data_IF_190167475749
#
_entry.id   IF_190167475749
#
_cell.length_a   1.000
_cell.length_b   1.000
_cell.length_c   1.000
_cell.angle_alpha   90.00
_cell.angle_beta   90.00
_cell.angle_gamma   90.00
#
_symmetry.space_group_name_H-M   'P 1'
#
loop_
_entity.id
_entity.type
_entity.pdbx_description
1 polymer ?
#
# COMPACT_ATOMS: atom_id res chain seq x y z
N UNK A 1 31.63 -13.95 -28.22
CA UNK A 1 30.34 -13.53 -27.29
C UNK A 1 30.62 -13.73 -25.92
N UNK A 2 30.27 -11.97 -25.43
CA UNK A 2 29.72 -11.51 -24.56
C UNK A 2 29.08 -10.08 -24.59
N UNK A 3 28.03 -9.90 -24.22
CA UNK A 3 27.25 -8.63 -24.49
C UNK A 3 26.91 -8.34 -22.99
N UNK A 4 27.46 -6.84 -22.69
CA UNK A 4 26.86 -6.18 -21.69
C UNK A 4 27.24 -6.37 -20.36
N UNK A 5 28.30 -6.54 -19.68
CA UNK A 5 28.42 -6.34 -18.18
C UNK A 5 28.78 -4.56 -17.90
N UNK A 6 27.30 -4.15 -18.07
CA UNK A 6 27.38 -3.23 -17.29
C UNK A 6 26.46 -1.96 -16.72
N UNK A 7 25.70 -1.25 -16.03
CA UNK A 7 25.07 -0.55 -15.27
C UNK A 7 23.15 -1.33 -15.41
N UNK A 8 22.83 -2.33 -14.35
CA UNK A 8 21.72 -1.77 -13.52
C UNK A 8 22.19 -0.83 -12.15
N UNK A 9 22.37 0.42 -12.40
CA UNK A 9 22.60 1.22 -11.43
C UNK A 9 20.96 2.01 -10.52
N UNK A 10 20.15 0.73 -10.59
CA UNK A 10 18.65 1.26 -9.58
C UNK A 10 18.06 0.15 -8.93
N UNK A 11 18.67 0.07 -7.60
CA UNK A 11 18.59 -0.53 -6.59
C UNK A 11 17.50 0.64 -5.79
N UNK A 12 15.58 0.16 -5.40
CA UNK A 12 14.84 0.54 -4.92
C UNK A 12 13.80 1.58 -5.82
N UNK A 13 12.97 1.53 -6.50
CA UNK A 13 12.08 1.83 -7.08
C UNK A 13 10.79 1.15 -7.77
N UNK A 14 10.04 0.58 -5.87
CA UNK A 14 8.46 0.88 -6.34
C UNK A 14 7.74 0.01 -7.60
N UNK A 15 7.29 -1.12 -7.31
CA UNK A 15 6.59 -1.87 -7.61
C UNK A 15 5.14 -2.56 -6.38
N UNK A 16 3.84 -2.09 -7.41
CA UNK A 16 2.80 -2.29 -6.40
C UNK A 16 2.94 -3.84 -5.66
N UNK A 17 2.71 -3.66 -4.47
CA UNK A 17 2.64 -4.70 -3.00
C UNK A 17 1.82 -5.98 -3.75
N UNK A 18 2.79 -6.79 -3.50
CA UNK A 18 1.74 -8.33 -3.94
C UNK A 18 0.96 -8.53 -3.01
N UNK A 19 1.42 -8.56 -1.42
CA UNK A 19 0.73 -8.54 -0.49
C UNK A 19 0.88 -7.93 0.20
N UNK A 20 0.41 -8.09 1.82
CA UNK A 20 0.63 -7.26 3.08
C UNK A 20 1.93 -7.00 3.74
N UNK A 21 2.54 -8.57 3.64
CA UNK A 21 3.60 -9.06 3.99
C UNK A 21 5.26 -8.01 3.57
N UNK A 22 4.64 -7.65 1.86
CA UNK A 22 5.73 -7.11 1.38
C UNK A 22 5.00 -5.47 1.73
N UNK A 23 3.87 -4.97 1.62
CA UNK A 23 3.48 -3.92 1.70
C UNK A 23 3.96 -3.35 3.20
N UNK A 24 4.08 -4.16 4.41
CA UNK A 24 4.33 -3.65 5.71
C UNK A 24 6.19 -3.69 5.82
N UNK A 25 6.74 -4.54 4.74
CA UNK A 25 8.26 -4.67 4.18
C UNK A 25 8.86 -2.99 3.37
N UNK A 26 8.09 -2.73 2.98
CA UNK A 26 7.92 -1.68 2.31
C UNK A 26 8.32 0.06 2.98
N UNK A 27 7.40 -0.55 4.00
CA UNK A 27 7.29 0.96 4.91
C UNK A 27 8.45 0.39 5.76
N UNK A 28 9.07 -0.57 6.59
CA UNK A 28 9.75 -1.16 7.32
C UNK A 28 11.32 -0.72 6.53
N UNK A 29 11.59 -1.04 5.61
CA UNK A 29 12.69 -0.72 4.74
C UNK A 29 13.07 0.90 4.63
N UNK A 30 11.92 1.79 4.61
CA UNK A 30 11.95 3.61 4.06
C UNK A 30 12.20 3.40 2.40
N UNK A 31 11.64 1.77 2.16
CA UNK A 31 12.07 2.34 0.80
C UNK A 31 11.35 3.07 -0.31
N UNK A 32 10.16 3.97 0.89
CA UNK A 32 8.60 4.35 0.35
C UNK A 32 8.90 5.57 1.41
N UNK A 33 10.07 6.62 0.85
CA UNK A 33 9.92 8.26 1.48
C UNK A 33 8.49 8.37 1.61
N UNK A 34 7.80 8.33 2.41
CA UNK A 34 6.84 9.21 2.39
C UNK A 34 6.62 10.71 3.06
N UNK A 35 5.97 11.52 2.75
CA UNK A 35 5.56 12.75 3.36
C UNK A 35 4.94 12.65 4.54
N UNK A 36 4.96 13.18 5.78
CA UNK A 36 4.21 12.75 6.95
C UNK A 36 2.58 12.60 6.82
N UNK A 37 2.11 13.52 5.82
CA UNK A 37 0.61 12.83 5.14
C UNK A 37 0.72 11.49 5.29
N UNK A 38 1.61 10.93 4.04
CA UNK A 38 1.51 9.70 2.90
C UNK A 38 1.61 8.59 4.05
N UNK A 39 2.76 8.79 5.46
CA UNK A 39 3.02 7.79 6.28
C UNK A 39 2.03 7.91 7.16
N UNK A 40 0.92 9.00 7.75
CA UNK A 40 0.01 8.54 8.44
C UNK A 40 -1.48 7.46 8.16
N UNK A 41 -1.07 8.08 6.59
CA UNK A 41 -2.66 7.07 5.94
C UNK A 41 -1.79 5.93 5.95
N UNK A 42 -1.36 5.49 6.03
CA UNK A 42 -0.19 3.80 6.10
C UNK A 42 -0.14 3.34 7.40
N UNK A 43 -0.06 4.14 8.54
CA UNK A 43 -0.26 3.73 9.57
C UNK A 43 -1.72 3.37 9.84
N UNK A 44 -2.54 4.10 9.34
CA UNK A 44 -4.16 3.73 9.61
C UNK A 44 -4.02 2.50 8.59
N UNK A 45 -3.65 2.35 7.62
CA UNK A 45 -3.95 1.27 6.90
C UNK A 45 -3.20 0.13 7.02
N UNK A 46 -2.33 0.02 7.71
CA UNK A 46 -2.14 -1.09 8.68
C UNK A 46 -2.55 -1.80 9.75
N UNK A 47 -3.21 -0.80 10.96
CA UNK A 47 -3.62 -0.49 11.93
C UNK A 47 -5.21 -1.14 11.92
N UNK A 48 -6.40 -0.52 10.64
CA UNK A 48 -7.58 -0.80 10.06
C UNK A 48 -7.75 -1.14 8.98
N UNK A 49 -7.11 -1.99 8.36
CA UNK A 49 -7.35 -2.94 6.80
C UNK A 49 -8.43 -2.60 6.77
N UNK A 50 -9.38 -2.99 7.57
CA UNK A 50 -11.12 -2.56 7.09
C UNK A 50 -11.49 -1.46 6.90
N UNK A 51 -10.81 -0.34 7.19
CA UNK A 51 -11.14 1.14 6.81
C UNK A 51 -11.22 1.67 5.43
N UNK A 52 -10.07 0.85 4.83
CA UNK A 52 -9.36 1.08 4.03
C UNK A 52 -9.84 -0.16 2.62
N UNK A 53 -10.46 -1.27 3.10
CA UNK A 53 -11.34 -2.19 1.98
C UNK A 53 -12.57 -2.06 2.03
N UNK A 54 -13.44 -1.06 3.21
CA UNK A 54 -14.83 -0.85 2.70
C UNK A 54 -15.17 0.26 2.94
N UNK A 55 -14.11 1.09 3.29
CA UNK A 55 -15.14 2.65 3.51
C UNK A 55 -14.27 3.71 2.03
N UNK A 56 -14.95 4.61 2.16
CA UNK A 56 -14.59 5.68 0.78
C UNK A 56 -13.32 6.57 0.93
N UNK A 57 -12.96 7.21 0.02
CA UNK A 57 -11.48 7.83 0.24
C UNK A 57 -11.92 9.11 1.11
N UNK A 58 -13.19 9.46 1.13
CA UNK A 58 -13.67 10.59 2.28
C UNK A 58 -13.26 9.95 3.73
N UNK A 59 -14.17 9.02 3.81
CA UNK A 59 -13.93 8.35 5.12
C UNK A 59 -12.45 8.12 5.87
N UNK A 60 -11.61 7.50 5.13
CA UNK A 60 -10.21 7.50 5.44
C UNK A 60 -9.59 8.99 5.48
N UNK A 61 -9.69 9.58 4.64
CA UNK A 61 -9.41 11.05 4.31
C UNK A 61 -9.59 11.99 6.27
N UNK A 62 -11.06 11.45 6.23
CA UNK A 62 -10.95 11.88 7.72
C UNK A 62 -10.50 11.51 8.76
N UNK A 63 -10.44 10.15 8.88
CA UNK A 63 -9.96 8.88 9.96
C UNK A 63 -8.41 9.66 9.97
N UNK A 64 -7.99 10.32 9.02
CA UNK A 64 -6.58 10.19 8.68
C UNK A 64 -6.04 12.06 9.06
N UNK A 65 -6.97 12.96 8.97
CA UNK A 65 -6.99 14.24 8.99
C UNK A 65 -5.96 14.94 7.58
N UNK A 66 -6.84 14.07 6.65
CA UNK A 66 -5.62 14.88 4.77
C UNK A 66 -7.86 14.57 4.13
N UNK A 67 -7.33 15.57 3.28
CA UNK A 67 -7.84 15.17 1.87
C UNK A 67 -8.47 14.14 1.21
N UNK A 68 -9.37 13.55 0.78
CA UNK A 68 -9.48 12.59 -0.22
C UNK A 68 -8.51 12.20 -1.68
N UNK A 69 -7.92 13.57 -1.89
CA UNK A 69 -6.88 13.90 -3.36
C UNK A 69 -5.55 13.41 -2.42
N UNK A 70 -4.89 13.46 -1.01
CA UNK A 70 -3.83 12.62 -0.43
C UNK A 70 -4.19 11.63 -0.50
N UNK A 71 -5.73 10.66 0.05
CA UNK A 71 -5.72 9.35 -0.25
C UNK A 71 -5.47 8.77 -1.59
N UNK A 72 -5.92 9.65 -2.97
CA UNK A 72 -5.73 8.70 -3.95
C UNK A 72 -3.94 9.31 -4.60
N UNK A 73 -3.51 10.24 -4.11
CA UNK A 73 -2.09 10.08 -4.29
C UNK A 73 -1.36 9.02 -3.15
N UNK A 74 -1.07 8.66 -2.04
CA UNK A 74 -1.42 7.30 -1.38
C UNK A 74 -1.37 6.16 -2.44
N UNK A 75 -2.37 5.78 -3.21
CA UNK A 75 -2.77 4.62 -3.81
C UNK A 75 -1.31 4.75 -4.59
N UNK A 76 -1.14 5.59 -5.45
CA UNK A 76 -0.37 6.03 -6.64
C UNK A 76 1.17 6.11 -6.05
N UNK A 77 1.18 6.62 -4.99
CA UNK A 77 2.52 6.47 -4.53
C UNK A 77 3.18 4.67 -4.09
N UNK A 78 2.05 4.10 -3.59
CA UNK A 78 2.41 2.65 -3.23
C UNK A 78 2.58 1.64 -4.60
N UNK A 79 2.20 2.32 -6.13
CA UNK A 79 1.72 1.47 -7.64
C UNK A 79 1.17 1.04 -7.80
N UNK A 80 0.03 1.26 -7.11
CA UNK A 80 -1.52 1.15 -7.72
C UNK A 80 -2.32 1.81 -8.73
N UNK A 81 -3.09 1.67 -9.41
CA UNK A 81 -3.49 2.66 -10.75
C UNK A 81 -4.61 3.70 -10.41
N UNK A 82 -5.63 3.96 -9.55
CA UNK A 82 -5.75 4.39 -8.29
C UNK A 82 -6.67 3.57 -6.75
N UNK A 83 -7.42 5.03 -6.05
CA UNK A 83 -7.77 4.41 -4.78
C UNK A 83 -8.83 2.56 -5.09
N UNK A 84 -9.32 2.64 -6.36
CA UNK A 84 -10.25 1.56 -6.53
C UNK A 84 -9.28 -0.03 -6.32
N UNK A 85 -8.14 0.35 -6.93
CA UNK A 85 -7.36 -0.61 -6.83
C UNK A 85 -6.50 -0.82 -5.63
N UNK A 86 -6.39 -0.25 -4.71
CA UNK A 86 -5.81 -0.15 -3.56
C UNK A 86 -6.83 -0.64 -2.52
N UNK A 87 -8.38 -0.07 -2.59
CA UNK A 87 -9.51 -0.79 -1.74
C UNK A 87 -9.05 -2.42 -2.10
N UNK A 88 -9.65 -2.92 -3.29
CA UNK A 88 -9.54 -4.04 -3.96
C UNK A 88 -8.61 -5.09 -3.09
N UNK A 89 -7.19 -4.65 -2.94
CA UNK A 89 -5.91 -5.34 -2.72
C UNK A 89 -6.03 -5.52 -1.18
N UNK A 90 -6.72 -4.74 -0.34
CA UNK A 90 -7.11 -4.94 0.88
C UNK A 90 -8.15 -5.77 1.14
N UNK A 91 -9.21 -5.51 0.32
CA UNK A 91 -10.55 -6.55 0.72
C UNK A 91 -9.95 -8.06 -0.06
N UNK A 92 -8.93 -8.60 -0.86
CA UNK A 92 -8.37 -9.77 -0.58
C UNK A 92 -7.81 -9.86 -0.03
N UNK A 93 -6.70 -9.14 0.89
CA UNK A 93 -5.47 -9.58 2.10
C UNK A 93 -7.01 -10.15 3.34
N UNK A 94 -8.17 -9.15 3.21
CA UNK A 94 -8.35 -9.62 4.46
C UNK A 94 -9.79 -10.71 4.20
N UNK A 95 -10.09 -11.35 2.88
CA UNK A 95 -10.74 -12.42 2.56
C UNK A 95 -9.69 -13.26 2.87
N UNK A 96 -8.20 -13.36 2.32
CA UNK A 96 -7.35 -14.56 2.65
C UNK A 96 -6.93 -14.44 3.94
N UNK A 97 -6.88 -13.50 5.10
CA UNK A 97 -6.99 -13.82 6.21
C UNK A 97 -8.14 -14.65 6.63
N UNK A 98 -9.10 -14.34 6.82
CA UNK A 98 -10.59 -15.04 7.09
C UNK A 98 -10.52 -16.68 6.42
N UNK A 99 -9.56 -16.47 5.32
CA UNK A 99 -9.53 -18.32 5.44
C UNK A 99 -8.72 -19.31 5.77
N UNK A 100 -7.39 -18.66 6.36
CA UNK A 100 -6.73 -18.80 7.00
C UNK A 100 -6.75 -19.31 8.36
N UNK A 101 -7.73 -18.36 8.65
CA UNK A 101 -8.05 -18.64 10.47
C UNK A 101 -9.67 -19.32 10.21
N UNK A 102 -10.52 -20.40 9.10
CA UNK A 102 -11.00 -21.04 8.94
C UNK A 102 -11.07 -22.16 9.30
N UNK A 103 -9.71 -22.95 9.29
CA UNK A 103 -9.21 -23.96 9.31
C UNK A 103 -9.83 -24.79 10.69
N UNK A 104 -10.33 -25.89 11.09
CA UNK A 104 -10.56 -25.92 12.52
C UNK A 104 -9.58 -26.83 13.00
#
# INVERSE_FOLDING_TARGET
>A
MNYGDADTRTNAGQGRPGDMRELKGMFASRALRLPKQLEQIALVALARPDLVAFGSARSIALACAVSPTTVARFATALGFNDFRDLKAFFQQHLRNARMISASP
#
